data_IF_886340341602
#
_entry.id   IF_886340341602
#
_cell.length_a   1.000
_cell.length_b   1.000
_cell.length_c   1.000
_cell.angle_alpha   90.00
_cell.angle_beta   90.00
_cell.angle_gamma   90.00
#
_symmetry.space_group_name_H-M   'P 1'
#
loop_
_entity.id
_entity.type
_entity.pdbx_description
1 polymer ?
#
# COMPACT_ATOMS: atom_id res chain seq x y z
N UNK A 1 -40.40 14.83 -7.95
CA UNK A 1 -41.21 15.46 -8.90
C UNK A 1 -42.52 15.90 -8.42
N UNK A 2 -42.57 17.24 -9.09
CA UNK A 2 -44.15 17.74 -8.97
C UNK A 2 -44.64 17.83 -9.97
N UNK A 3 -45.99 17.84 -10.71
CA UNK A 3 -46.67 17.83 -11.88
C UNK A 3 -47.87 18.76 -11.46
N UNK A 4 -47.50 20.13 -12.23
CA UNK A 4 -49.05 20.62 -12.22
C UNK A 4 -50.09 20.48 -12.61
N UNK A 5 -51.31 21.02 -12.60
CA UNK A 5 -52.62 20.64 -13.22
C UNK A 5 -52.87 20.79 -14.48
N UNK A 6 -53.48 20.04 -14.81
CA UNK A 6 -53.88 20.23 -16.46
C UNK A 6 -54.72 21.20 -17.04
N UNK A 7 -54.36 21.84 -18.00
CA UNK A 7 -55.09 22.85 -18.66
C UNK A 7 -56.74 22.45 -19.30
N UNK A 8 -57.35 23.24 -18.49
CA UNK A 8 -59.34 23.09 -18.69
C UNK A 8 -59.38 24.21 -18.98
N UNK A 9 -60.50 23.83 -19.60
CA UNK A 9 -60.95 25.32 -20.74
C UNK A 9 -62.82 24.95 -19.80
N UNK A 10 -63.63 25.91 -19.34
CA UNK A 10 -64.89 25.27 -18.65
C UNK A 10 -65.31 26.71 -18.38
N UNK A 11 -66.55 27.30 -18.11
CA UNK A 11 -67.09 28.58 -17.90
C UNK A 11 -67.40 28.61 -16.46
N UNK A 12 -66.87 27.43 -15.78
CA UNK A 12 -67.26 27.56 -14.07
C UNK A 12 -66.18 26.88 -13.33
N UNK A 13 -65.46 27.75 -12.25
CA UNK A 13 -64.26 27.26 -11.37
C UNK A 13 -64.25 25.82 -11.38
N UNK A 14 -63.31 24.96 -11.74
CA UNK A 14 -63.09 23.58 -11.88
C UNK A 14 -62.17 22.99 -10.26
N UNK A 15 -62.30 22.23 -9.68
CA UNK A 15 -61.58 21.57 -8.23
C UNK A 15 -60.78 20.50 -8.80
N UNK A 16 -59.52 19.92 -8.91
CA UNK A 16 -58.44 19.05 -8.95
C UNK A 16 -58.25 18.47 -7.94
N UNK A 17 -57.74 17.11 -8.34
CA UNK A 17 -57.68 16.25 -6.76
C UNK A 17 -56.59 14.85 -7.99
N UNK A 18 -56.00 14.27 -7.74
CA UNK A 18 -55.02 13.44 -8.15
C UNK A 18 -55.25 11.70 -7.60
N UNK A 19 -54.94 11.07 -8.28
CA UNK A 19 -54.80 9.62 -6.86
C UNK A 19 -53.70 9.11 -6.50
N UNK A 20 -52.42 9.88 -6.72
CA UNK A 20 -51.18 9.80 -6.05
C UNK A 20 -51.02 10.55 -4.82
N UNK A 21 -51.53 11.71 -4.66
CA UNK A 21 -51.71 12.88 -3.24
C UNK A 21 -52.77 12.65 -2.67
N UNK A 22 -53.86 12.88 -3.57
CA UNK A 22 -55.30 12.93 -2.91
C UNK A 22 -54.93 14.57 -3.12
N UNK A 23 -54.34 15.59 -3.60
CA UNK A 23 -54.17 16.97 -3.47
C UNK A 23 -54.40 17.26 -5.11
N UNK A 24 -54.27 18.47 -5.53
CA UNK A 24 -54.61 19.68 -6.64
C UNK A 24 -52.97 19.40 -6.99
N UNK A 25 -51.64 19.08 -6.15
CA UNK A 25 -50.83 18.80 -6.84
C UNK A 25 -50.45 17.75 -6.87
N UNK A 26 -49.63 16.85 -7.33
CA UNK A 26 -49.10 15.56 -7.43
C UNK A 26 -47.54 15.91 -7.58
N UNK A 27 -47.17 16.05 -6.12
CA UNK A 27 -46.00 15.96 -5.62
C UNK A 27 -45.27 15.30 -4.67
N UNK A 28 -44.36 14.15 -4.81
CA UNK A 28 -43.58 13.40 -4.34
C UNK A 28 -42.64 12.30 -4.90
N UNK A 29 -42.01 11.17 -4.44
CA UNK A 29 -40.42 10.60 -4.65
C UNK A 29 -41.89 9.36 -5.77
N UNK A 30 -41.22 9.26 -6.85
CA UNK A 30 -41.97 8.25 -7.88
C UNK A 30 -40.74 7.18 -8.29
N UNK A 31 -41.32 6.33 -7.67
CA UNK A 31 -40.17 5.04 -8.37
C UNK A 31 -39.99 4.65 -9.50
N UNK A 32 -38.77 3.77 -9.93
CA UNK A 32 -38.22 3.51 -11.25
C UNK A 32 -39.53 2.96 -12.23
N UNK A 33 -39.27 3.17 -13.48
CA UNK A 33 -40.51 3.03 -14.50
C UNK A 33 -41.54 3.82 -14.65
N UNK A 34 -42.86 3.33 -15.00
CA UNK A 34 -43.85 4.15 -15.81
C UNK A 34 -44.82 4.71 -14.76
N UNK A 35 -45.17 5.07 -13.39
CA UNK A 35 -46.27 5.96 -12.99
C UNK A 35 -47.24 6.71 -13.98
N UNK A 36 -48.55 5.83 -13.93
CA UNK A 36 -49.39 6.90 -14.19
C UNK A 36 -50.51 7.80 -12.96
N UNK A 37 -50.98 8.91 -13.12
CA UNK A 37 -51.44 9.66 -12.98
C UNK A 37 -52.59 9.87 -13.15
N UNK A 38 -54.14 9.96 -12.36
CA UNK A 38 -55.13 10.61 -13.19
C UNK A 38 -55.42 11.41 -12.26
N UNK A 39 -56.11 12.46 -12.91
CA UNK A 39 -56.14 14.14 -12.12
C UNK A 39 -57.42 14.33 -12.55
N UNK A 40 -58.57 14.38 -11.22
CA UNK A 40 -59.85 14.81 -11.33
C UNK A 40 -60.29 15.60 -11.55
N UNK A 41 -60.65 16.49 -12.26
CA UNK A 41 -61.24 17.95 -12.41
C UNK A 41 -62.78 18.13 -12.05
N UNK A 42 -63.15 18.20 -11.28
CA UNK A 42 -64.54 18.25 -10.88
C UNK A 42 -65.53 19.82 -10.96
N UNK A 43 -66.96 19.85 -11.53
CA UNK A 43 -67.53 21.08 -11.61
C UNK A 43 -69.02 20.59 -11.14
N UNK A 44 -69.26 21.17 -9.91
CA UNK A 44 -70.85 20.95 -10.04
C UNK A 44 -71.59 19.12 -9.98
N UNK A 45 -70.59 18.47 -9.78
CA UNK A 45 -70.55 17.27 -10.29
C UNK A 45 -70.73 16.06 -11.03
N UNK A 46 -70.12 16.47 -12.44
CA UNK A 46 -69.23 16.03 -13.33
C UNK A 46 -67.80 16.05 -13.32
N UNK A 47 -66.85 14.93 -13.23
CA UNK A 47 -65.37 14.82 -13.25
C UNK A 47 -64.78 14.55 -14.53
N UNK A 48 -64.40 15.32 -14.77
CA UNK A 48 -63.36 14.69 -16.30
C UNK A 48 -62.00 14.34 -15.39
N UNK A 49 -61.42 13.16 -16.14
CA UNK A 49 -60.60 12.70 -15.90
C UNK A 49 -59.47 13.15 -17.13
N UNK A 50 -57.82 13.27 -16.33
CA UNK A 50 -56.82 13.50 -17.29
C UNK A 50 -55.51 12.79 -16.78
N UNK A 51 -55.32 11.76 -17.49
CA UNK A 51 -54.07 10.72 -16.73
C UNK A 51 -52.75 11.38 -17.46
N UNK A 52 -51.91 11.40 -17.22
CA UNK A 52 -50.45 11.58 -17.11
C UNK A 52 -49.27 10.60 -16.86
N UNK A 53 -48.25 10.06 -17.26
CA UNK A 53 -47.44 9.05 -17.18
C UNK A 53 -46.00 9.94 -16.82
N UNK A 54 -45.68 9.39 -15.94
CA UNK A 54 -44.22 9.49 -15.66
C UNK A 54 -43.21 8.73 -15.64
N UNK A 55 -42.10 9.15 -16.22
CA UNK A 55 -41.22 8.24 -16.61
C UNK A 55 -40.18 8.46 -15.75
N UNK A 56 -39.74 7.51 -14.75
CA UNK A 56 -38.52 7.60 -14.12
C UNK A 56 -37.86 6.71 -14.36
N UNK A 57 -36.25 7.16 -14.94
CA UNK A 57 -35.15 6.23 -15.52
C UNK A 57 -33.98 6.49 -14.52
N UNK A 58 -33.23 4.70 -14.12
CA UNK A 58 -32.18 5.58 -13.79
C UNK A 58 -31.10 5.49 -14.84
N UNK A 59 -30.43 6.59 -14.70
CA UNK A 59 -29.29 7.20 -15.27
C UNK A 59 -28.04 7.57 -14.90
N UNK A 60 -28.04 6.81 -13.64
CA UNK A 60 -26.82 6.95 -12.71
C UNK A 60 -26.42 5.42 -12.84
N UNK A 61 -24.68 5.54 -13.29
CA UNK A 61 -23.79 4.28 -13.29
C UNK A 61 -23.37 4.03 -11.77
N UNK A 62 -23.29 2.82 -11.61
CA UNK A 62 -22.95 1.93 -10.49
C UNK A 62 -21.08 2.74 -9.97
N UNK A 63 -21.34 2.83 -8.72
CA UNK A 63 -20.09 2.95 -8.27
C UNK A 63 -18.87 1.53 -8.40
N UNK A 64 -17.38 2.04 -8.90
CA UNK A 64 -16.29 0.77 -9.37
C UNK A 64 -15.49 1.07 -8.07
N UNK A 65 -15.06 0.25 -7.11
CA UNK A 65 -14.32 0.26 -6.33
C UNK A 65 -13.04 -0.97 -6.67
N UNK A 66 -12.13 -0.84 -7.06
CA UNK A 66 -10.67 -1.40 -6.91
C UNK A 66 -9.33 -0.96 -6.60
N UNK A 67 -8.25 -2.00 -6.35
CA UNK A 67 -6.90 -1.68 -5.55
C UNK A 67 -6.20 -0.64 -6.17
N UNK A 68 -5.53 0.32 -5.62
CA UNK A 68 -3.99 0.27 -6.32
C UNK A 68 -3.56 -1.05 -6.72
N UNK A 69 -2.53 -0.39 -8.16
CA UNK A 69 -1.50 -0.73 -8.58
C UNK A 69 -0.59 -1.16 -7.42
N UNK A 70 -0.09 -2.67 -7.24
CA UNK A 70 0.88 -2.82 -6.36
C UNK A 70 1.79 -3.87 -6.94
N UNK A 71 2.85 -3.87 -6.12
CA UNK A 71 4.14 -5.31 -6.23
C UNK A 71 4.06 -5.97 -5.20
N UNK A 72 4.09 -7.44 -5.76
CA UNK A 72 4.56 -8.67 -4.73
C UNK A 72 5.95 -9.67 -5.40
N UNK A 73 6.69 -10.37 -4.05
CA UNK A 73 7.60 -10.73 -4.48
C UNK A 73 6.97 -11.79 -4.58
N UNK A 74 8.64 -12.72 -5.58
CA UNK A 74 8.24 -14.22 -6.25
C UNK A 74 7.54 -15.19 -5.47
N UNK A 75 8.07 -14.96 -4.22
CA UNK A 75 7.60 -15.99 -2.67
C UNK A 75 6.22 -16.11 -2.75
N UNK A 76 5.18 -14.75 -3.16
CA UNK A 76 4.43 -14.65 -2.62
C UNK A 76 3.03 -14.16 -3.66
N UNK A 77 3.25 -15.12 -4.94
CA UNK A 77 2.62 -14.82 -5.98
C UNK A 77 0.44 -15.11 -6.10
N UNK A 78 0.55 -16.22 -4.36
CA UNK A 78 -0.94 -16.14 -3.93
C UNK A 78 -1.71 -14.94 -3.82
N UNK A 79 -1.92 -13.94 -4.61
CA UNK A 79 -2.41 -12.67 -3.96
C UNK A 79 -4.04 -12.71 -3.50
N UNK A 80 -4.20 -12.03 -2.60
CA UNK A 80 -5.21 -11.76 -2.36
C UNK A 80 -6.51 -10.37 -2.59
N UNK A 81 -6.77 -10.22 -3.59
CA UNK A 81 -7.84 -8.85 -3.85
C UNK A 81 -9.38 -9.04 -3.84
N UNK A 82 -9.33 -7.71 -3.76
CA UNK A 82 -11.29 -7.36 -4.14
C UNK A 82 -11.75 -6.48 -4.90
N UNK A 83 -12.47 -6.76 -5.40
CA UNK A 83 -13.31 -5.44 -6.35
C UNK A 83 -14.64 -5.21 -5.90
N UNK A 84 -14.98 -4.52 -5.12
CA UNK A 84 -16.23 -4.39 -4.93
C UNK A 84 -16.74 -3.17 -5.92
N UNK A 85 -18.57 -3.46 -6.06
CA UNK A 85 -19.18 -2.02 -6.62
C UNK A 85 -20.81 -2.36 -5.86
N UNK A 86 -21.07 -0.81 -5.99
CA UNK A 86 -22.31 -0.71 -5.56
C UNK A 86 -23.35 0.49 -6.11
N UNK A 87 -24.38 0.24 -6.31
CA UNK A 87 -25.20 0.95 -6.82
C UNK A 87 -26.29 1.52 -5.69
N UNK A 88 -26.78 2.90 -6.13
CA UNK A 88 -28.15 3.42 -5.15
C UNK A 88 -29.18 2.85 -5.30
N UNK A 89 -29.76 2.18 -6.79
CA UNK A 89 -30.63 1.69 -6.82
C UNK A 89 -31.04 0.55 -7.07
N UNK A 90 -29.68 -0.20 -7.74
CA UNK A 90 -30.34 -1.70 -7.72
C UNK A 90 -28.70 -2.58 -7.48
N UNK A 91 -28.87 -3.98 -7.96
CA UNK A 91 -28.05 -5.05 -7.71
C UNK A 91 -27.00 -4.72 -9.22
N UNK A 92 -25.87 -4.72 -8.79
CA UNK A 92 -24.78 -5.00 -9.35
C UNK A 92 -23.96 -6.16 -9.66
N UNK A 93 -23.92 -6.49 -11.28
CA UNK A 93 -23.15 -7.30 -12.06
C UNK A 93 -21.51 -6.64 -12.10
N UNK A 94 -20.58 -7.82 -11.86
CA UNK A 94 -19.31 -7.18 -12.23
C UNK A 94 -18.56 -8.66 -13.18
N UNK A 95 -17.88 -7.55 -13.85
CA UNK A 95 -17.61 -8.48 -15.32
C UNK A 95 -15.82 -8.77 -15.44
N UNK A 96 -15.29 -9.55 -15.64
CA UNK A 96 -14.04 -9.57 -15.92
C UNK A 96 -13.91 -8.63 -17.87
N UNK A 97 -12.65 -8.22 -17.69
CA UNK A 97 -12.39 -7.71 -19.15
C UNK A 97 -10.95 -7.97 -19.33
N UNK A 98 -11.04 -9.20 -20.78
CA UNK A 98 -9.57 -9.63 -21.14
C UNK A 98 -9.15 -10.24 -19.78
N UNK A 99 -9.23 -11.29 -19.04
CA UNK A 99 -8.72 -12.22 -18.15
C UNK A 99 -9.98 -12.88 -17.47
N UNK A 100 -9.34 -14.02 -16.97
CA UNK A 100 -10.21 -15.11 -16.68
C UNK A 100 -10.37 -15.21 -15.20
N UNK A 101 -9.77 -13.66 -14.53
CA UNK A 101 -9.68 -13.87 -12.67
C UNK A 101 -11.20 -13.08 -12.34
N UNK A 102 -11.57 -14.39 -11.08
CA UNK A 102 -12.69 -13.65 -10.20
C UNK A 102 -12.53 -11.84 -9.91
N UNK A 103 -13.56 -11.39 -9.71
CA UNK A 103 -13.23 -9.94 -8.88
C UNK A 103 -12.99 -9.70 -7.20
N UNK A 104 -13.15 -11.62 -6.84
CA UNK A 104 -12.64 -11.64 -5.88
C UNK A 104 -11.63 -13.01 -5.00
N UNK A 105 -11.10 -12.85 -4.30
CA UNK A 105 -10.40 -14.47 -3.76
C UNK A 105 -9.02 -13.98 -4.24
N UNK A 106 -8.44 -15.30 -3.87
CA UNK A 106 -6.89 -15.60 -3.77
C UNK A 106 -6.74 -16.01 -5.24
N UNK A 107 -5.99 -15.76 -5.84
CA UNK A 107 -5.07 -15.72 -7.33
C UNK A 107 -3.59 -15.91 -7.16
N UNK A 108 -3.48 -16.92 -7.77
CA UNK A 108 -2.16 -16.96 -8.54
C UNK A 108 -1.60 -16.45 -9.26
N UNK A 109 -0.66 -15.24 -9.28
CA UNK A 109 -0.04 -14.33 -10.67
C UNK A 109 1.08 -15.28 -10.92
N UNK A 110 1.13 -14.85 -12.02
CA UNK A 110 2.23 -15.04 -13.11
C UNK A 110 3.53 -14.37 -12.85
N UNK A 111 4.86 -14.12 -12.91
CA UNK A 111 6.07 -13.78 -12.89
C UNK A 111 5.46 -12.39 -13.73
N UNK A 112 6.48 -11.26 -13.53
CA UNK A 112 5.75 -10.13 -14.54
C UNK A 112 4.59 -9.39 -14.13
N UNK A 113 4.22 -8.61 -15.10
CA UNK A 113 2.89 -7.60 -14.98
C UNK A 113 1.35 -8.19 -15.26
N UNK A 114 0.93 -8.59 -14.25
CA UNK A 114 -0.25 -9.13 -14.08
C UNK A 114 -1.31 -8.39 -14.68
N UNK A 115 -2.09 -7.65 -15.77
CA UNK A 115 -3.37 -6.74 -15.59
C UNK A 115 -4.72 -7.05 -15.17
N UNK A 116 -5.50 -6.35 -14.99
CA UNK A 116 -7.19 -6.25 -14.35
C UNK A 116 -7.62 -5.69 -14.53
N UNK A 117 -8.62 -5.81 -15.24
CA UNK A 117 -9.81 -5.17 -15.87
C UNK A 117 -10.86 -5.25 -15.01
N UNK A 118 -12.14 -4.64 -15.01
CA UNK A 118 -13.29 -5.32 -14.49
C UNK A 118 -14.30 -4.17 -14.83
N UNK A 119 -15.66 -4.60 -15.21
CA UNK A 119 -16.66 -3.71 -15.52
C UNK A 119 -17.63 -4.16 -14.82
N UNK A 120 -18.72 -3.33 -13.83
CA UNK A 120 -19.83 -3.12 -13.35
C UNK A 120 -21.03 -2.59 -14.15
N UNK A 121 -22.24 -3.35 -14.25
CA UNK A 121 -23.35 -2.97 -14.80
C UNK A 121 -24.48 -3.10 -13.92
N UNK A 122 -25.47 -1.92 -13.45
CA UNK A 122 -26.41 -2.06 -13.02
C UNK A 122 -27.56 -3.11 -13.59
N UNK A 123 -28.79 -2.82 -13.53
CA UNK A 123 -29.89 -3.21 -13.86
C UNK A 123 -30.94 -2.12 -14.77
N UNK A 124 -30.03 -1.09 -15.17
CA UNK A 124 -30.73 -0.18 -16.38
C UNK A 124 -29.57 -0.21 -17.24
N UNK A 125 -28.30 -0.90 -16.87
CA UNK A 125 -27.75 -0.88 -18.31
C UNK A 125 -26.72 0.19 -18.10
N UNK A 126 -26.49 1.19 -17.02
CA UNK A 126 -25.73 1.62 -16.83
C UNK A 126 -24.16 0.75 -16.23
N UNK A 127 -23.01 1.72 -16.69
CA UNK A 127 -21.34 0.90 -16.47
C UNK A 127 -20.66 2.05 -15.80
N UNK A 128 -19.66 0.93 -15.00
CA UNK A 128 -18.25 1.40 -14.71
C UNK A 128 -17.24 0.27 -15.03
N UNK A 129 -16.34 1.15 -15.56
CA UNK A 129 -14.60 0.27 -15.49
C UNK A 129 -13.53 0.56 -14.46
N UNK A 130 -12.93 -0.13 -14.52
CA UNK A 130 -11.71 -0.05 -13.54
C UNK A 130 -10.59 -0.63 -14.12
N UNK A 131 -9.31 -0.39 -13.93
CA UNK A 131 -8.13 -1.24 -13.93
C UNK A 131 -6.63 -0.89 -13.02
N UNK A 132 -6.41 -2.25 -12.98
CA UNK A 132 -5.06 -2.18 -11.84
C UNK A 132 -4.37 -3.41 -12.64
N UNK A 133 -2.88 -3.23 -11.64
CA UNK A 133 -2.37 -4.38 -12.62
C UNK A 133 -1.06 -4.21 -10.91
N UNK A 134 -0.66 -5.77 -11.14
CA UNK A 134 0.15 -6.80 -9.76
C UNK A 134 0.87 -6.74 -10.36
N UNK A 135 2.29 -6.48 -10.23
CA UNK A 135 3.58 -6.58 -10.77
C UNK A 135 4.37 -7.92 -9.91
N UNK A 136 4.47 -9.00 -10.40
CA UNK A 136 5.06 -9.84 -9.61
C UNK A 136 6.85 -10.14 -9.63
N UNK A 137 7.57 -9.39 -9.21
CA UNK A 137 9.39 -9.26 -9.15
C UNK A 137 9.78 -9.38 -7.71
N UNK A 138 10.84 -9.67 -8.15
CA UNK A 138 12.20 -9.91 -6.90
C UNK A 138 13.37 -9.01 -7.21
N UNK A 139 14.35 -8.37 -6.13
CA UNK A 139 15.23 -7.89 -6.29
C UNK A 139 16.38 -8.87 -6.09
N UNK A 140 17.81 -9.12 -6.95
CA UNK A 140 18.16 -10.08 -6.53
C UNK A 140 19.78 -9.49 -6.51
N UNK A 141 20.66 -9.75 -5.54
CA UNK A 141 22.02 -9.27 -5.56
C UNK A 141 23.25 -10.35 -6.40
N UNK A 142 24.20 -9.68 -6.86
CA UNK A 142 25.33 -10.23 -7.35
C UNK A 142 25.87 -10.93 -5.68
N UNK A 143 26.23 -12.23 -6.39
CA UNK A 143 26.96 -13.00 -4.89
C UNK A 143 28.24 -13.87 -5.80
N UNK A 144 29.51 -12.47 -5.54
CA UNK A 144 30.39 -13.09 -6.23
C UNK A 144 31.53 -13.69 -5.63
N UNK A 145 30.96 -14.09 -4.46
CA UNK A 145 32.32 -15.38 -3.69
C UNK A 145 31.23 -16.57 -3.42
N UNK A 146 30.27 -16.58 -3.67
CA UNK A 146 29.66 -17.99 -4.05
C UNK A 146 29.03 -18.32 -2.73
N UNK A 147 29.31 -18.01 -1.72
CA UNK A 147 28.53 -18.07 -0.20
C UNK A 147 26.96 -17.86 0.16
N UNK A 148 26.15 -17.61 -1.07
CA UNK A 148 25.12 -17.25 -1.20
C UNK A 148 24.02 -16.02 -0.37
N UNK A 149 25.03 -14.73 -0.20
CA UNK A 149 24.82 -13.65 0.47
C UNK A 149 25.06 -12.79 -1.05
N UNK A 150 24.84 -12.00 -1.18
CA UNK A 150 24.70 -10.86 -2.20
C UNK A 150 25.42 -9.54 -2.32
N UNK A 151 26.04 -8.44 -2.97
CA UNK A 151 25.93 -7.13 -2.47
C UNK A 151 24.89 -6.10 -2.93
N UNK A 152 24.49 -5.78 -1.67
CA UNK A 152 23.24 -4.46 -1.65
C UNK A 152 23.59 -3.65 -2.25
N UNK A 153 24.53 -3.36 -2.78
CA UNK A 153 25.05 -2.01 -4.17
C UNK A 153 24.98 -2.58 -5.69
N UNK A 154 24.46 -4.29 -5.55
CA UNK A 154 24.45 -4.56 -6.95
C UNK A 154 23.20 -4.89 -7.67
N UNK A 155 22.22 -4.49 -6.70
CA UNK A 155 20.62 -4.67 -6.79
C UNK A 155 20.08 -4.34 -7.96
N UNK A 156 19.19 -5.60 -8.97
CA UNK A 156 18.91 -5.93 -10.11
C UNK A 156 17.44 -6.49 -9.72
N UNK A 157 16.34 -5.94 -10.18
CA UNK A 157 15.42 -6.58 -10.41
C UNK A 157 14.91 -7.34 -11.43
N UNK A 158 14.49 -8.82 -11.11
CA UNK A 158 14.11 -9.84 -12.23
C UNK A 158 12.36 -10.30 -11.75
N UNK A 159 11.56 -10.74 -12.84
CA UNK A 159 10.43 -11.43 -12.66
C UNK A 159 10.62 -12.62 -12.67
N UNK A 160 10.80 -13.34 -11.21
CA UNK A 160 11.43 -14.22 -10.62
C UNK A 160 12.15 -15.19 -11.71
N UNK A 161 13.13 -15.17 -12.12
CA UNK A 161 14.61 -15.44 -13.12
C UNK A 161 15.67 -14.91 -12.43
N UNK A 162 15.76 -15.91 -11.98
CA UNK A 162 17.82 -15.33 -11.13
C UNK A 162 18.43 -15.25 -12.23
N UNK A 163 19.11 -14.10 -11.89
CA UNK A 163 20.66 -14.25 -13.36
C UNK A 163 21.39 -15.01 -12.50
N UNK A 164 22.10 -15.74 -13.37
CA UNK A 164 23.56 -16.98 -13.09
C UNK A 164 24.15 -15.69 -12.45
N UNK A 165 24.38 -16.35 -10.73
CA UNK A 165 25.11 -15.31 -9.93
C UNK A 165 24.76 -14.25 -8.96
N UNK A 166 23.39 -14.53 -8.82
CA UNK A 166 22.61 -13.66 -8.26
C UNK A 166 21.58 -14.78 -7.33
N UNK A 167 21.52 -13.58 -5.93
CA UNK A 167 20.93 -14.39 -4.68
C UNK A 167 19.72 -13.39 -4.24
N UNK A 168 18.88 -13.75 -3.62
CA UNK A 168 17.66 -12.90 -2.84
C UNK A 168 18.24 -12.31 -1.86
N UNK A 169 19.17 -12.62 -1.40
CA UNK A 169 20.11 -12.18 -0.04
C UNK A 169 20.54 -10.86 -0.20
N UNK A 170 20.36 -9.73 0.53
CA UNK A 170 21.30 -8.66 -0.41
C UNK A 170 21.88 -8.34 0.59
N UNK A 171 22.45 -9.32 1.69
CA UNK A 171 23.10 -8.80 2.95
C UNK A 171 24.88 -8.60 2.82
N UNK A 172 25.30 -9.29 1.94
CA UNK A 172 26.69 -9.62 1.65
C UNK A 172 27.78 -8.19 1.55
N UNK A 173 28.08 -7.69 2.80
CA UNK A 173 29.19 -6.57 2.48
C UNK A 173 30.47 -6.50 2.26
N UNK A 174 31.16 -8.18 1.95
CA UNK A 174 32.29 -7.99 1.16
C UNK A 174 31.74 -9.52 0.13
N UNK A 175 31.95 -9.35 -1.08
CA UNK A 175 31.75 -9.68 -1.85
C UNK A 175 33.27 -10.76 -2.96
N UNK A 176 33.83 -10.54 -2.06
CA UNK A 176 35.09 -10.89 -2.20
C UNK A 176 36.04 -12.22 -1.32
N UNK A 177 35.33 -12.62 -0.57
CA UNK A 177 35.36 -13.61 0.42
C UNK A 177 34.62 -14.55 1.45
N UNK A 178 34.52 -15.69 1.13
CA UNK A 178 33.38 -16.62 1.22
C UNK A 178 32.71 -17.07 2.69
N UNK A 179 33.71 -16.08 3.97
CA UNK A 179 33.49 -16.91 4.96
C UNK A 179 34.11 -14.97 5.77
N UNK A 180 33.81 -14.56 5.25
CA UNK A 180 34.17 -12.97 5.71
C UNK A 180 32.80 -11.90 5.83
N UNK A 181 31.64 -12.13 5.93
CA UNK A 181 30.42 -11.61 5.87
C UNK A 181 30.92 -9.69 7.04
N UNK A 182 31.18 -9.34 6.33
CA UNK A 182 31.49 -7.59 7.14
C UNK A 182 30.10 -6.73 7.59
N UNK A 183 29.58 -6.66 8.25
CA UNK A 183 28.69 -5.64 9.10
C UNK A 183 29.35 -4.78 9.90
N UNK A 184 29.11 -3.23 9.80
CA UNK A 184 30.10 -2.46 10.81
C UNK A 184 28.39 -1.99 11.15
N UNK A 185 28.59 -1.91 12.78
CA UNK A 185 27.27 -0.58 13.78
C UNK A 185 28.11 -0.06 13.92
N UNK A 186 27.65 1.29 13.95
CA UNK A 186 27.99 2.37 14.34
C UNK A 186 27.85 2.14 15.98
N UNK A 187 29.48 2.68 16.69
CA UNK A 187 29.57 2.42 17.84
C UNK A 187 29.79 3.66 18.55
N UNK A 188 28.54 5.15 18.81
CA UNK A 188 28.77 5.87 18.99
C UNK A 188 29.42 6.26 20.67
N UNK A 189 29.15 5.75 21.65
CA UNK A 189 30.08 6.18 22.86
C UNK A 189 31.36 4.96 22.95
N UNK A 190 31.67 4.45 21.90
CA UNK A 190 32.90 3.97 21.77
C UNK A 190 33.06 2.66 23.02
N UNK A 191 32.17 1.79 23.12
CA UNK A 191 32.53 0.88 24.20
C UNK A 191 33.24 -0.64 23.27
N UNK A 192 32.95 -0.54 21.84
CA UNK A 192 32.75 -1.90 21.49
C UNK A 192 31.79 -2.22 20.96
N UNK A 193 30.82 -2.18 21.12
CA UNK A 193 29.38 -2.46 20.33
C UNK A 193 28.51 -1.70 20.05
N UNK A 194 27.49 -1.79 18.98
CA UNK A 194 27.19 -0.88 17.89
C UNK A 194 25.23 -1.33 18.08
N UNK A 195 25.16 -0.17 17.49
CA UNK A 195 23.73 -0.12 17.08
C UNK A 195 23.43 -0.78 15.99
N UNK A 196 22.49 -1.72 15.86
CA UNK A 196 22.07 -2.26 14.58
C UNK A 196 20.82 -1.60 13.74
N UNK A 197 20.46 -0.66 14.43
CA UNK A 197 19.82 0.63 13.68
C UNK A 197 20.78 1.35 12.32
N UNK A 198 21.86 1.59 12.92
CA UNK A 198 22.66 2.21 11.63
C UNK A 198 23.80 0.69 11.18
N UNK A 199 23.44 0.16 10.38
CA UNK A 199 24.04 -0.04 9.61
C UNK A 199 24.73 -0.08 8.43
N UNK A 200 26.06 0.04 8.27
CA UNK A 200 26.75 0.20 7.69
C UNK A 200 27.66 -0.56 6.64
N UNK A 201 27.30 -1.28 5.81
CA UNK A 201 28.28 -2.07 4.55
C UNK A 201 29.47 -1.04 3.90
N UNK A 202 30.43 -2.25 4.06
CA UNK A 202 31.40 -1.85 3.40
C UNK A 202 32.22 -3.28 2.95
N UNK A 203 32.81 -3.12 1.34
CA UNK A 203 34.06 -3.86 0.85
C UNK A 203 35.41 -3.86 1.14
N UNK A 204 35.58 -2.93 1.96
CA UNK A 204 36.87 -2.65 2.24
C UNK A 204 37.56 -3.38 3.11
N UNK A 205 38.54 -4.38 2.96
CA UNK A 205 39.62 -5.10 3.17
C UNK A 205 39.94 -3.98 4.35
N UNK A 206 39.50 -4.00 5.33
CA UNK A 206 39.99 -3.56 6.67
C UNK A 206 40.27 -2.15 7.18
N UNK A 207 39.54 -1.04 6.51
CA UNK A 207 39.59 0.14 7.78
C UNK A 207 37.94 0.15 7.47
N UNK A 208 37.65 0.00 9.14
CA UNK A 208 36.47 0.54 9.64
C UNK A 208 36.65 2.14 9.63
N UNK A 209 35.59 2.74 9.68
CA UNK A 209 35.17 4.43 9.37
C UNK A 209 35.36 4.70 11.05
N UNK A 210 36.11 5.73 11.63
CA UNK A 210 35.97 5.78 12.74
C UNK A 210 34.90 6.02 13.30
N UNK A 211 34.55 5.47 14.57
CA UNK A 211 33.23 5.16 14.98
C UNK A 211 32.02 4.17 14.71
N UNK A 212 32.86 3.21 14.27
CA UNK A 212 32.06 1.61 13.62
C UNK A 212 33.04 0.55 14.20
N UNK A 213 32.27 -0.48 14.52
CA UNK A 213 32.68 -1.64 15.09
C UNK A 213 32.00 -3.09 14.71
N UNK A 214 32.90 -4.54 14.18
CA UNK A 214 32.25 -5.32 13.88
C UNK A 214 31.07 -6.28 14.50
N UNK A 215 29.83 -6.25 13.55
CA UNK A 215 28.55 -6.66 14.45
C UNK A 215 29.36 -8.36 15.72
N UNK A 216 30.09 -8.25 15.69
CA UNK A 216 31.01 -9.72 16.39
C UNK A 216 31.63 -9.21 16.98
N UNK A 217 31.88 -8.30 18.15
CA UNK A 217 32.52 -7.98 19.40
C UNK A 217 32.01 -8.53 20.33
N UNK A 218 30.56 -8.56 20.75
CA UNK A 218 29.99 -9.94 21.59
C UNK A 218 30.08 -11.03 21.42
N UNK A 219 30.22 -11.92 20.47
CA UNK A 219 30.38 -13.53 20.47
C UNK A 219 31.16 -14.03 19.39
N UNK A 220 31.79 -15.09 20.15
CA UNK A 220 33.33 -16.10 19.39
C UNK A 220 32.11 -16.63 17.91
N UNK A 221 32.63 -16.43 17.16
CA UNK A 221 32.01 -17.12 15.80
C UNK A 221 30.75 -17.91 15.67
N UNK A 222 29.78 -17.27 15.98
CA UNK A 222 28.22 -17.40 15.07
C UNK A 222 28.16 -17.87 13.90
N UNK A 223 28.07 -18.61 13.44
CA UNK A 223 27.98 -19.10 11.53
C UNK A 223 26.17 -18.38 11.55
N UNK A 224 26.19 -17.25 10.61
CA UNK A 224 24.67 -17.42 9.99
C UNK A 224 23.94 -18.82 9.91
N UNK A 225 22.71 -18.90 10.38
CA UNK A 225 21.43 -19.95 10.16
C UNK A 225 20.39 -19.72 9.31
N UNK A 226 20.01 -19.91 8.39
CA UNK A 226 19.40 -19.66 7.57
C UNK A 226 17.95 -20.64 8.79
N UNK A 227 17.22 -19.93 9.15
CA UNK A 227 15.62 -20.40 9.52
C UNK A 227 14.66 -19.54 8.98
N UNK A 228 14.07 -20.35 8.14
CA UNK A 228 12.54 -20.12 7.01
C UNK A 228 13.07 -19.21 6.23
N UNK A 229 13.73 -19.36 5.54
CA UNK A 229 14.66 -18.71 3.87
C UNK A 229 14.69 -17.19 4.27
N UNK A 230 15.19 -16.24 6.08
CA UNK A 230 15.36 -14.99 5.80
C UNK A 230 16.70 -15.38 7.13
N UNK A 231 17.90 -14.71 6.05
CA UNK A 231 19.08 -14.71 7.10
C UNK A 231 18.74 -13.78 8.81
N UNK A 232 17.67 -14.39 9.28
CA UNK A 232 17.93 -13.99 10.32
C UNK A 232 19.31 -13.88 10.69
N UNK A 233 20.05 -13.02 10.96
CA UNK A 233 21.30 -12.44 12.35
C UNK A 233 20.13 -13.29 13.28
N UNK A 234 20.25 -14.65 13.75
CA UNK A 234 20.17 -14.88 15.25
C UNK A 234 20.91 -14.38 16.12
N UNK A 235 21.34 -13.14 16.22
CA UNK A 235 21.59 -13.00 17.50
C UNK A 235 20.79 -13.74 18.12
N UNK A 236 21.10 -14.92 18.99
CA UNK A 236 20.06 -16.04 18.99
C UNK A 236 20.29 -15.48 20.86
N UNK A 237 20.29 -14.44 21.24
CA UNK A 237 20.56 -14.13 22.31
C UNK A 237 20.39 -12.67 22.36
N UNK A 238 19.18 -12.24 22.14
CA UNK A 238 19.32 -10.43 22.28
C UNK A 238 19.56 -9.67 23.34
N UNK A 239 20.59 -10.64 24.11
CA UNK A 239 21.43 -9.74 25.36
C UNK A 239 22.48 -9.87 25.16
N UNK A 240 23.32 -9.89 23.27
CA UNK A 240 24.34 -9.49 23.03
C UNK A 240 24.44 -7.99 22.26
N UNK A 241 23.14 -7.78 22.32
CA UNK A 241 22.85 -6.45 21.31
C UNK A 241 23.13 -5.11 22.39
N UNK A 242 23.88 -4.11 21.96
CA UNK A 242 24.05 -2.42 22.72
C UNK A 242 22.37 -2.01 23.14
N UNK A 243 21.99 -2.21 24.20
CA UNK A 243 20.98 -1.62 23.78
C UNK A 243 20.38 -0.33 24.88
N UNK A 244 21.80 1.01 24.72
CA UNK A 244 22.02 2.07 24.79
C UNK A 244 23.45 3.04 23.84
N UNK A 245 23.34 2.65 22.82
CA UNK A 245 24.59 2.67 21.68
C UNK A 245 24.80 4.71 22.20
N UNK A 246 24.17 5.25 23.53
CA UNK A 246 24.84 7.03 23.53
C UNK A 246 25.39 6.65 25.18
N UNK A 247 25.96 5.13 26.15
CA UNK A 247 25.95 5.10 27.12
C UNK A 247 27.14 4.05 27.20
N UNK A 248 28.32 4.18 26.94
CA UNK A 248 29.58 3.25 27.24
C UNK A 248 29.59 2.05 28.65
N UNK A 249 28.34 2.48 29.26
CA UNK A 249 28.13 1.45 30.56
C UNK A 249 27.13 0.75 30.07
N UNK A 250 26.20 0.50 29.55
CA UNK A 250 25.00 0.28 29.41
C UNK A 250 25.24 -0.74 28.10
N UNK A 251 25.33 -2.16 27.91
CA UNK A 251 25.98 -3.03 27.28
C UNK A 251 26.21 -4.38 27.82
N UNK A 252 26.16 -5.41 26.96
CA UNK A 252 26.27 -6.58 26.95
C UNK A 252 27.39 -7.60 27.91
N UNK A 253 28.17 -6.83 28.10
CA UNK A 253 29.61 -6.82 28.88
C UNK A 253 29.38 -6.07 30.33
N UNK A 254 28.50 -5.02 30.60
CA UNK A 254 28.49 -4.23 31.59
C UNK A 254 28.30 -4.93 32.42
N UNK A 255 28.60 -5.01 33.58
CA UNK A 255 28.82 -5.27 34.99
C UNK A 255 26.90 -4.67 35.58
N UNK A 256 26.07 -5.47 35.90
CA UNK A 256 25.24 -4.44 36.86
C UNK A 256 25.29 -4.11 37.83
N UNK A 257 24.34 -2.79 38.11
CA UNK A 257 24.33 -2.13 39.50
C UNK A 257 22.72 -1.64 39.85
N UNK A 258 22.57 -1.67 41.07
CA UNK A 258 21.23 -1.34 41.06
C UNK A 258 20.70 -0.28 41.02
N UNK A 259 20.51 0.22 39.77
CA UNK A 259 20.51 1.73 39.44
C UNK A 259 18.93 2.14 38.27
N UNK A 260 18.29 0.91 38.40
CA UNK A 260 17.08 0.87 38.11
C UNK A 260 17.00 0.81 36.31
N UNK A 261 18.61 0.70 35.72
CA UNK A 261 18.52 -0.14 34.57
C UNK A 261 19.25 -1.10 34.30
N UNK A 262 19.30 -1.66 33.46
CA UNK A 262 18.95 -3.08 32.31
C UNK A 262 21.12 -2.84 31.83
N UNK A 263 22.23 -2.83 33.05
CA UNK A 263 22.83 -2.49 32.49
C UNK A 263 23.62 -3.48 31.47
N UNK A 264 23.69 -4.53 31.87
CA UNK A 264 24.20 -5.46 30.43
C UNK A 264 23.07 -6.13 30.00
N UNK A 265 22.34 -5.91 29.49
CA UNK A 265 21.13 -5.78 27.96
C UNK A 265 20.57 -7.37 28.36
N UNK A 266 20.72 -7.90 29.65
CA UNK A 266 20.28 -9.29 29.95
C UNK A 266 18.63 -9.18 30.34
N UNK A 267 17.91 -8.52 30.04
CA UNK A 267 16.39 -7.63 29.97
C UNK A 267 16.20 -8.10 31.36
N UNK A 268 16.92 -8.16 32.21
CA UNK A 268 16.80 -8.39 33.95
C UNK A 268 17.72 -7.27 34.35
N UNK A 269 16.13 -5.52 34.89
CA UNK A 269 16.64 -4.93 35.47
C UNK A 269 17.38 -5.40 36.83
N UNK A 270 18.51 -4.60 37.08
CA UNK A 270 18.93 -4.96 38.63
C UNK A 270 19.41 -6.16 39.09
N UNK A 271 19.81 -6.87 38.05
CA UNK A 271 19.53 -8.83 38.27
C UNK A 271 20.98 -9.07 39.44
N UNK A 272 21.26 -8.10 40.26
CA UNK A 272 22.19 -8.69 41.08
C UNK A 272 21.95 -8.50 42.02
N UNK A 273 22.75 -10.01 42.86
CA UNK A 273 22.06 -10.42 44.27
C UNK A 273 22.20 -9.42 45.65
N UNK A 274 21.44 -8.92 45.99
CA UNK A 274 21.21 -7.96 46.95
C UNK A 274 20.89 -6.69 45.96
N UNK A 275 20.55 -6.32 45.39
CA UNK A 275 19.68 -5.16 44.85
C UNK A 275 18.52 -5.20 45.61
N UNK A 276 18.01 -4.14 46.04
CA UNK A 276 16.60 -3.71 46.66
C UNK A 276 15.35 -4.82 45.36
N UNK A 277 14.58 -5.81 45.27
CA UNK A 277 13.64 -5.72 44.25
C UNK A 277 12.96 -4.28 44.14
N UNK A 278 12.83 -3.76 42.48
CA UNK A 278 12.15 -2.90 42.49
C UNK A 278 10.80 -2.81 42.75
N UNK A 279 10.51 -2.35 43.91
CA UNK A 279 9.22 -2.43 44.41
C UNK A 279 7.92 -1.98 43.39
N UNK A 280 7.55 -2.38 43.21
CA UNK A 280 6.25 -2.81 42.20
C UNK A 280 5.42 -2.44 42.88
N UNK A 281 5.10 -0.92 43.58
CA UNK A 281 4.52 0.18 43.67
C UNK A 281 3.86 0.56 42.66
N UNK A 282 3.09 -0.24 42.27
CA UNK A 282 1.94 0.37 40.89
C UNK A 282 1.63 1.60 42.31
N UNK A 283 1.70 2.88 41.85
CA UNK A 283 0.94 3.74 43.07
C UNK A 283 -0.44 3.56 43.20
N UNK A 284 -1.11 3.21 43.67
CA UNK A 284 -2.11 3.15 44.47
C UNK A 284 -2.29 4.86 44.10
N UNK A 285 -3.59 5.13 42.83
CA UNK A 285 -4.04 6.71 42.65
C UNK A 285 -4.10 7.09 43.90
N UNK A 286 -3.01 8.05 44.57
CA UNK A 286 -3.29 9.19 45.64
C UNK A 286 -4.37 9.94 44.82
N UNK A 287 -5.24 10.33 45.54
CA UNK A 287 -6.44 11.80 45.07
C UNK A 287 -5.24 13.34 45.00
N UNK A 288 -5.05 13.89 43.68
CA UNK A 288 -4.49 14.43 43.45
C UNK A 288 -5.00 15.96 44.06
N UNK A 289 -4.64 16.16 45.56
CA UNK A 289 -4.66 17.40 46.06
C UNK A 289 -3.36 18.02 46.46
N UNK A 290 -2.83 18.43 45.32
CA UNK A 290 -2.34 19.91 45.09
C UNK A 290 -1.44 20.11 43.71
N UNK A 291 -1.36 21.50 43.66
CA UNK A 291 -1.02 21.96 42.46
C UNK A 291 0.74 21.85 42.20
N UNK A 292 1.34 21.09 41.41
CA UNK A 292 2.41 20.93 41.06
C UNK A 292 2.68 22.31 40.39
N UNK A 293 4.07 23.40 41.05
CA UNK A 293 4.10 24.95 40.25
C UNK A 293 4.04 24.10 38.87
N UNK A 294 3.65 25.02 37.73
CA UNK A 294 4.50 25.23 36.40
C UNK A 294 5.52 25.58 35.62
N UNK A 295 6.19 24.77 35.17
CA UNK A 295 7.76 25.33 34.52
C UNK A 295 7.53 26.77 33.87
N UNK A 296 8.85 27.63 34.48
CA UNK A 296 8.71 28.87 33.65
C UNK A 296 9.19 28.46 32.28
N UNK A 297 8.37 28.87 31.63
CA UNK A 297 8.91 28.91 29.82
C UNK A 297 10.29 29.60 29.42
N UNK A 298 11.52 28.73 29.10
CA UNK A 298 12.51 29.49 28.55
C UNK A 298 11.98 30.17 27.38
N UNK A 299 12.00 31.22 27.55
CA UNK A 299 12.42 32.28 25.93
C UNK A 299 13.69 32.08 25.28
N UNK A 300 14.02 31.24 24.37
CA UNK A 300 14.59 31.54 23.78
C UNK A 300 14.40 30.28 22.50
N UNK A 301 13.85 31.20 20.88
CA UNK A 301 13.66 30.53 20.34
C UNK A 301 14.39 30.20 19.20
N UNK A 302 14.81 29.02 18.99
CA UNK A 302 15.43 28.57 18.15
C UNK A 302 15.22 28.66 16.73
N UNK A 303 15.71 29.68 15.70
CA UNK A 303 15.15 30.02 14.69
C UNK A 303 15.21 28.80 13.82
N UNK A 304 13.79 28.76 13.17
CA UNK A 304 13.52 27.56 11.96
C UNK A 304 14.05 27.75 10.76
N UNK A 305 14.29 26.68 10.65
CA UNK A 305 14.83 27.17 8.80
C UNK A 305 14.19 27.32 7.92
N UNK A 306 14.45 28.56 7.30
CA UNK A 306 14.04 29.42 5.93
C UNK A 306 13.88 28.29 4.63
N UNK A 307 12.32 27.86 4.57
CA UNK A 307 12.43 27.30 3.53
C UNK A 307 13.19 27.66 1.84
N UNK A 308 13.93 27.08 1.37
CA UNK A 308 15.08 27.65 0.30
C UNK A 308 13.48 26.97 -1.40
N UNK A 309 13.00 27.87 -1.71
CA UNK A 309 12.29 27.85 -3.03
C UNK A 309 13.12 26.52 -3.71
N UNK A 310 12.31 25.44 -3.76
CA UNK A 310 12.44 24.25 -4.86
C UNK A 310 12.04 24.81 -6.02
N UNK A 311 12.68 24.88 -7.28
CA UNK A 311 12.09 25.14 -8.10
C UNK A 311 10.76 24.75 -9.05
N UNK A 312 9.81 24.65 -9.18
CA UNK A 312 8.43 24.15 -9.58
C UNK A 312 9.09 23.67 -11.21
N UNK A 313 9.06 22.74 -11.77
CA UNK A 313 9.15 21.62 -12.73
C UNK A 313 8.24 22.68 -13.74
N UNK A 314 8.10 23.83 -14.82
CA UNK A 314 7.52 24.13 -15.81
C UNK A 314 7.01 22.60 -16.38
N UNK A 315 6.08 22.10 -16.52
CA UNK A 315 5.21 21.02 -17.14
C UNK A 315 5.52 21.08 -18.58
N UNK A 316 6.65 20.65 -19.60
CA UNK A 316 7.02 19.89 -20.93
C UNK A 316 5.54 20.36 -21.48
N UNK A 317 5.53 20.83 -22.84
CA UNK A 317 4.18 20.61 -23.83
C UNK A 317 3.70 19.68 -24.13
N UNK A 318 3.16 18.65 -24.04
CA UNK A 318 2.62 17.26 -23.98
C UNK A 318 2.81 17.52 -26.01
N UNK A 319 3.53 16.84 -26.74
CA UNK A 319 3.39 16.44 -28.34
C UNK A 319 2.56 15.82 -28.53
N UNK A 320 0.85 16.01 -28.82
CA UNK A 320 -0.07 14.93 -29.67
C UNK A 320 0.92 15.14 -30.86
N UNK A 321 1.41 13.09 -30.94
CA UNK A 321 1.40 12.82 -32.51
C UNK A 321 0.19 12.07 -32.47
N UNK A 322 -0.47 12.99 -33.59
CA UNK A 322 -2.10 13.11 -34.15
C UNK A 322 -1.67 11.72 -35.00
N UNK A 323 -2.13 10.27 -34.58
CA UNK A 323 -2.20 8.91 -35.49
C UNK A 323 -3.42 8.97 -36.24
N UNK A 324 -3.40 9.52 -37.76
CA UNK A 324 -4.74 8.78 -38.18
C UNK A 324 -4.61 7.54 -38.62
N UNK A 325 -5.38 6.95 -38.16
CA UNK A 325 -5.88 5.84 -38.71
C UNK A 325 -6.68 5.55 -40.01
N UNK A 326 -5.76 5.49 -41.18
CA UNK A 326 -6.64 5.14 -42.22
C UNK A 326 -6.89 4.08 -42.50
N UNK A 327 -8.14 3.74 -42.38
CA UNK A 327 -9.14 2.57 -42.48
C UNK A 327 -9.02 1.62 -43.63
N UNK A 328 -7.33 0.83 -43.27
CA UNK A 328 -7.42 -0.03 -44.66
C UNK A 328 -7.49 -1.82 -43.94
N UNK A 329 -8.70 -2.27 -44.56
CA UNK A 329 -9.01 -3.54 -44.01
C UNK A 329 -7.93 -4.57 -44.15
N UNK A 330 -7.16 -5.23 -43.01
CA UNK A 330 -6.56 -5.93 -43.21
C UNK A 330 -6.81 -7.44 -42.16
N UNK A 331 -7.23 -8.32 -42.95
CA UNK A 331 -7.30 -9.53 -42.96
C UNK A 331 -6.55 -10.28 -41.75
N UNK A 332 -6.27 -10.80 -40.40
CA UNK A 332 -5.54 -11.59 -39.89
C UNK A 332 -4.85 -12.43 -40.20
N UNK A 333 -3.78 -12.52 -40.09
CA UNK A 333 -3.06 -13.83 -40.05
C UNK A 333 -2.58 -14.65 -38.61
N UNK A 334 -2.73 -15.48 -38.53
CA UNK A 334 -2.56 -15.94 -37.51
C UNK A 334 -0.98 -16.20 -37.17
N UNK A 335 -1.09 -15.88 -35.53
CA UNK A 335 0.68 -16.90 -34.75
C UNK A 335 1.34 -17.98 -35.92
N UNK A 336 2.15 -17.99 -36.87
CA UNK A 336 3.40 -18.59 -37.00
C UNK A 336 4.29 -18.14 -37.90
N UNK A 337 5.23 -16.73 -38.13
CA UNK A 337 5.60 -16.48 -38.66
C UNK A 337 6.72 -15.53 -38.08
N UNK A 338 7.10 -15.04 -37.17
CA UNK A 338 8.19 -14.43 -36.42
C UNK A 338 9.81 -14.80 -36.24
N UNK A 339 9.32 -16.26 -36.12
CA UNK A 339 10.81 -17.17 -35.88
C UNK A 339 11.67 -17.36 -36.92
N UNK A 340 11.84 -16.07 -38.11
CA UNK A 340 13.19 -16.56 -38.86
C UNK A 340 13.58 -15.38 -39.73
N UNK A 341 13.75 -13.91 -38.80
CA UNK A 341 14.43 -12.38 -38.90
C UNK A 341 15.55 -12.41 -37.90
N UNK A 342 15.78 -13.02 -36.79
CA UNK A 342 16.98 -12.89 -35.90
C UNK A 342 17.74 -13.64 -36.22
N UNK A 343 18.26 -14.31 -36.99
CA UNK A 343 19.41 -15.08 -37.24
C UNK A 343 20.84 -14.69 -38.44
N UNK A 344 20.16 -13.48 -39.14
CA UNK A 344 21.07 -13.05 -39.94
C UNK A 344 21.73 -11.96 -40.23
N UNK A 345 22.35 -11.44 -39.01
CA UNK A 345 23.16 -10.49 -38.69
C UNK A 345 24.34 -10.77 -37.38
N UNK A 346 25.12 -11.83 -37.87
CA UNK A 346 26.33 -11.89 -37.39
C UNK A 346 27.18 -13.03 -37.69
N UNK A 347 27.38 -12.25 -39.51
CA UNK A 347 28.44 -12.67 -39.81
C UNK A 347 29.17 -11.48 -40.86
N UNK A 348 29.95 -11.12 -40.78
CA UNK A 348 30.56 -9.85 -41.91
C UNK A 348 30.56 -8.59 -41.39
N UNK A 349 31.70 -8.70 -40.61
CA UNK A 349 32.36 -7.32 -40.84
C UNK A 349 33.32 -7.20 -39.43
#
# INVERSE_FOLDING_TARGET
>A
VSIANPEVTDNCPVSFSNDFTHTDVASGVFELGVTEVDFVGTNSGVGGHCVTKVHVIDDEAPVLSCPESFVTECDRRNVTFGVEASDNCHNVRIESLGHDFPPLGQQLLQPGVNHFAYEAYDEAGNFDSCAFSVTVQSTYYLDADGDGFGDPATAVVSYCAPLPGYVLDGTDCNDHNPNDFKLWLLDFDGDGFGDPAFPFCSDAIGTVPSGFVESLVGLRRGIPQVVNGTVQVQVTDPTLQDCDDTNPFINPIAREVCDGVDNNCDLIIDGLPGCPSPSVDVPVPVPFDNPVPVPVPVDNPVPAPIPIPVPVPVPTPLVFFNYTFSSASATMPSCIALLASMLAFLTLA
#
